data_IF_970517295504
#
_entry.id   IF_970517295504
#
_cell.length_a   1.000
_cell.length_b   1.000
_cell.length_c   1.000
_cell.angle_alpha   90.00
_cell.angle_beta   90.00
_cell.angle_gamma   90.00
#
_symmetry.space_group_name_H-M   'P 1'
#
loop_
_entity.id
_entity.type
_entity.pdbx_description
1 polymer ?
#
# COMPACT_ATOMS: atom_id res chain seq x y z
N UNK A 1 9.04 -3.40 -14.43
CA UNK A 1 8.86 -3.66 -13.55
C UNK A 1 7.57 -4.30 -13.14
N UNK A 2 7.56 -5.59 -12.04
CA UNK A 2 6.54 -6.53 -12.06
C UNK A 2 5.35 -5.61 -11.64
N UNK A 3 4.10 -6.09 -11.63
CA UNK A 3 2.68 -5.42 -10.41
C UNK A 3 3.49 -5.32 -9.41
N UNK A 4 4.08 -6.85 -8.79
CA UNK A 4 4.24 -7.66 -7.66
C UNK A 4 5.36 -6.22 -7.14
N UNK A 5 6.58 -6.17 -7.30
CA UNK A 5 7.78 -5.54 -7.38
C UNK A 5 7.17 -3.70 -7.02
N UNK A 6 6.61 -3.20 -8.04
CA UNK A 6 5.96 -1.96 -7.80
C UNK A 6 5.05 -1.81 -6.61
N UNK A 7 4.10 -2.90 -6.43
CA UNK A 7 3.55 -2.78 -4.66
C UNK A 7 4.33 -3.06 -3.70
N UNK A 8 5.19 -3.63 -3.79
CA UNK A 8 6.14 -4.15 -2.66
C UNK A 8 6.89 -2.87 -2.26
N UNK A 9 7.72 -2.29 -3.07
CA UNK A 9 8.36 -0.98 -2.97
C UNK A 9 7.44 0.56 -2.79
N UNK A 10 5.87 0.32 -3.14
CA UNK A 10 5.23 1.18 -2.25
C UNK A 10 4.73 0.84 -0.84
N UNK A 11 5.05 -0.50 -0.56
CA UNK A 11 4.34 -1.04 0.83
C UNK A 11 5.74 -0.34 1.71
N UNK A 12 7.26 -0.30 1.53
CA UNK A 12 8.46 -0.52 2.09
C UNK A 12 8.37 1.03 1.86
N UNK A 13 7.97 1.65 1.06
CA UNK A 13 7.60 3.03 1.11
C UNK A 13 6.84 3.86 2.53
N UNK A 14 5.85 2.94 2.12
CA UNK A 14 4.89 3.23 3.25
C UNK A 14 5.35 2.89 4.66
N UNK A 15 5.85 2.06 4.83
CA UNK A 15 6.23 1.49 6.40
C UNK A 15 7.46 2.90 6.57
N UNK A 16 8.26 3.33 5.74
CA UNK A 16 9.16 4.30 6.02
C UNK A 16 8.71 5.68 6.16
N UNK A 17 7.30 5.57 5.90
CA UNK A 17 6.42 7.14 6.18
C UNK A 17 5.93 6.86 7.27
N UNK A 18 5.26 6.23 7.70
CA UNK A 18 4.82 5.48 9.12
C UNK A 18 5.48 6.00 10.42
N UNK A 19 7.05 5.46 9.67
CA UNK A 19 7.61 5.14 10.95
C UNK A 19 8.38 6.71 11.06
N UNK A 20 8.44 7.48 10.14
CA UNK A 20 8.73 8.94 10.05
C UNK A 20 7.41 9.60 10.75
N UNK A 21 6.50 9.80 10.55
CA UNK A 21 5.46 10.26 11.11
C UNK A 21 5.39 9.78 12.37
N UNK A 22 5.31 8.69 12.72
CA UNK A 22 5.56 8.48 14.39
C UNK A 22 6.33 9.27 15.13
N UNK A 23 7.70 9.13 14.31
CA UNK A 23 8.86 10.15 14.94
C UNK A 23 8.58 11.35 14.82
N UNK A 24 8.21 12.05 13.64
CA UNK A 24 6.97 13.57 13.55
C UNK A 24 6.59 13.71 14.86
N UNK A 25 5.69 13.20 15.13
CA UNK A 25 4.48 13.23 16.15
C UNK A 25 5.02 13.26 17.11
N UNK A 26 6.15 12.42 17.75
CA UNK A 26 7.21 12.09 18.95
C UNK A 26 7.86 13.07 19.41
N UNK A 27 8.57 13.94 18.43
CA UNK A 27 8.91 14.69 18.68
C UNK A 27 8.30 16.33 18.70
N UNK A 28 7.19 16.46 17.81
CA UNK A 28 6.30 17.32 18.22
C UNK A 28 5.63 17.62 19.61
N UNK A 29 5.18 16.61 19.93
CA UNK A 29 4.29 16.44 21.33
C UNK A 29 5.64 16.61 22.22
N UNK A 30 6.71 16.37 22.45
CA UNK A 30 8.13 17.11 23.58
C UNK A 30 7.85 18.53 23.58
N UNK A 31 7.63 19.28 22.46
CA UNK A 31 7.82 20.46 22.30
C UNK A 31 6.76 21.37 22.47
N UNK A 32 5.72 20.66 21.71
CA UNK A 32 4.25 21.47 22.19
C UNK A 32 3.27 21.28 23.05
N UNK A 33 3.77 19.68 23.70
CA UNK A 33 2.90 19.33 24.63
C UNK A 33 1.82 18.13 24.06
N UNK A 34 0.67 17.45 24.24
CA UNK A 34 -0.05 16.60 24.47
C UNK A 34 -1.09 17.36 23.99
N UNK A 35 -0.86 17.82 22.07
CA UNK A 35 -1.55 18.13 21.59
C UNK A 35 -2.36 17.38 19.98
N UNK A 36 -3.72 17.09 20.03
CA UNK A 36 -4.99 16.41 19.42
C UNK A 36 -4.96 17.08 17.74
N UNK A 37 -4.54 18.01 17.67
CA UNK A 37 -4.39 18.40 16.41
C UNK A 37 -2.94 18.08 15.30
N UNK A 38 -1.79 17.91 16.51
CA UNK A 38 -0.84 17.37 15.25
C UNK A 38 -0.99 15.42 15.52
N UNK A 39 -1.61 14.94 15.96
CA UNK A 39 -2.20 13.47 15.92
C UNK A 39 -2.95 13.54 14.62
N UNK A 40 -4.18 14.35 14.91
CA UNK A 40 -5.11 14.47 13.45
C UNK A 40 -4.39 14.76 12.40
N UNK A 41 -3.86 15.94 12.28
CA UNK A 41 -2.95 16.33 10.77
C UNK A 41 -1.77 14.71 10.56
N UNK A 42 -1.20 14.23 11.52
CA UNK A 42 -0.50 13.33 11.30
C UNK A 42 -1.12 12.21 10.80
N UNK A 43 -2.49 11.57 10.85
CA UNK A 43 -3.03 10.92 10.66
C UNK A 43 -4.09 11.35 8.85
N UNK A 44 -4.74 12.88 8.68
CA UNK A 44 -4.74 12.91 7.76
C UNK A 44 -3.80 12.66 6.75
N UNK A 45 -2.43 13.23 6.95
CA UNK A 45 -1.42 12.90 5.78
C UNK A 45 -0.85 11.37 5.27
N UNK A 46 -1.10 10.75 6.56
CA UNK A 46 -1.22 8.90 6.22
C UNK A 46 -2.10 8.33 5.33
N UNK A 47 -3.02 8.63 5.51
CA UNK A 47 -4.80 9.12 4.79
C UNK A 47 -4.04 9.10 3.22
N UNK A 48 -3.38 10.39 3.35
CA UNK A 48 -3.45 10.94 1.87
C UNK A 48 -1.90 10.01 0.97
N UNK A 49 -1.00 9.79 1.78
CA UNK A 49 0.40 9.29 1.83
C UNK A 49 -0.17 7.60 1.31
N UNK A 50 -1.30 7.43 1.76
CA UNK A 50 -1.51 5.27 1.42
C UNK A 50 -2.57 5.32 0.12
N UNK A 51 -3.25 6.51 -0.09
CA UNK A 51 -4.49 6.69 -1.38
C UNK A 51 -3.97 6.11 -2.49
N UNK A 52 -2.57 5.91 -2.81
CA UNK A 52 -1.83 5.10 -4.34
C UNK A 52 -1.52 3.55 -3.93
N UNK A 53 -1.73 3.12 -3.11
CA UNK A 53 -2.27 1.44 -2.46
C UNK A 53 -3.59 0.85 -3.55
N UNK A 54 -4.69 1.97 -3.60
CA UNK A 54 -5.72 1.36 -4.24
C UNK A 54 -5.48 1.50 -5.66
N UNK A 55 -4.52 1.61 -6.56
CA UNK A 55 -4.05 1.31 -8.03
C UNK A 55 -3.25 0.19 -8.09
N UNK A 56 -2.75 -0.51 -7.24
CA UNK A 56 -1.97 -1.75 -7.64
C UNK A 56 -2.76 -2.84 -7.56
N UNK A 57 -3.60 -3.19 -8.37
CA UNK A 57 -3.87 -4.19 -9.27
C UNK A 57 -3.57 -5.10 -10.10
N UNK A 58 -4.15 -6.29 -9.58
CA UNK A 58 -3.62 -7.81 -10.87
C UNK A 58 -4.09 -6.91 -12.32
N UNK A 59 -3.14 -7.35 -13.22
CA UNK A 59 -3.47 -7.10 -14.34
C UNK A 59 -4.35 -7.79 -15.46
N UNK A 60 -4.76 -9.50 -14.65
CA UNK A 60 -5.39 -10.14 -15.35
C UNK A 60 -7.22 -9.93 -14.75
N UNK A 61 -7.29 -9.74 -13.27
CA UNK A 61 -8.66 -9.77 -13.58
C UNK A 61 -9.19 -8.50 -12.86
N UNK A 62 -7.95 -7.26 -12.60
CA UNK A 62 -8.18 -5.97 -11.75
C UNK A 62 -8.42 -6.19 -10.21
N UNK A 63 -8.40 -7.19 -9.88
CA UNK A 63 -8.60 -7.11 -8.13
C UNK A 63 -7.09 -6.64 -7.47
N UNK A 64 -7.33 -5.89 -6.33
CA UNK A 64 -6.15 -4.83 -5.68
C UNK A 64 -5.83 -5.69 -5.08
N UNK A 65 -4.06 -5.97 -5.33
CA UNK A 65 -2.95 -7.32 -4.48
C UNK A 65 -2.97 -6.81 -2.94
N UNK A 66 -3.67 -5.68 -2.38
CA UNK A 66 -3.47 -5.57 -0.71
C UNK A 66 -4.54 -6.19 0.08
N UNK A 67 -5.78 -6.31 -1.28
CA UNK A 67 -6.94 -6.50 -0.17
C UNK A 67 -7.08 -8.22 -0.07
N UNK A 68 -7.11 -8.81 0.80
CA UNK A 68 -8.16 -10.29 0.68
C UNK A 68 -9.16 -10.43 1.47
N UNK A 69 -9.92 -10.02 0.61
CA UNK A 69 -11.55 -9.87 0.96
C UNK A 69 -12.12 -8.48 1.74
N UNK A 70 -12.29 -8.39 2.91
CA UNK A 70 -12.43 -6.85 3.75
C UNK A 70 -11.63 -6.55 4.36
N UNK A 71 -10.28 -7.41 4.83
CA UNK A 71 -9.64 -7.43 4.75
C UNK A 71 -8.25 -6.24 3.93
N UNK A 72 -7.31 -5.58 4.38
CA UNK A 72 -6.43 -4.89 4.02
C UNK A 72 -4.94 -5.36 4.89
N UNK A 73 -4.01 -5.49 3.85
CA UNK A 73 -2.90 -6.12 4.47
C UNK A 73 -1.68 -4.82 4.04
N UNK A 74 -1.30 -4.82 4.88
CA UNK A 74 0.18 -4.13 4.38
C UNK A 74 1.30 -4.65 3.60
N UNK A 75 1.13 -5.87 3.23
CA UNK A 75 2.25 -7.07 2.09
C UNK A 75 1.06 -6.59 1.15
N UNK A 76 1.51 -6.80 -0.37
CA UNK A 76 0.78 -6.88 -1.77
C UNK A 76 1.17 -8.56 -1.66
N UNK A 77 0.41 -8.92 -2.26
CA UNK A 77 0.24 -10.80 -2.64
C UNK A 77 1.11 -10.74 -4.00
N UNK A 78 2.12 -11.94 -3.92
CA UNK A 78 2.43 -11.96 -4.81
C UNK A 78 1.44 -12.99 -6.16
N UNK A 79 1.17 -14.10 -5.29
CA UNK A 79 -0.12 -14.88 -6.65
C UNK A 79 -1.79 -14.01 -6.05
N UNK A 80 -2.43 -13.94 -7.04
CA UNK A 80 -3.90 -13.05 -6.99
C UNK A 80 -4.53 -14.12 -6.40
N UNK A 81 -4.93 -13.84 -5.52
CA UNK A 81 -6.32 -15.29 -4.39
C UNK A 81 -7.57 -14.85 -5.21
N UNK A 82 -7.61 -14.26 -6.99
CA UNK A 82 -8.97 -14.75 -7.04
C UNK A 82 -8.90 -14.88 -8.71
N UNK A 83 -7.98 -14.95 -9.81
CA UNK A 83 -7.69 -15.77 -10.79
C UNK A 83 -6.15 -16.25 -10.71
N UNK A 84 -5.46 -16.53 -9.78
CA UNK A 84 -4.34 -17.31 -9.70
C UNK A 84 -3.50 -16.54 -10.29
N UNK A 85 -2.92 -15.74 -10.85
CA UNK A 85 -2.71 -15.07 -11.69
C UNK A 85 -0.72 -14.71 -10.56
N UNK A 86 0.53 -15.15 -11.32
CA UNK A 86 1.52 -14.74 -10.46
C UNK A 86 1.74 -13.31 -10.89
N UNK A 87 1.83 -12.57 -10.40
CA UNK A 87 2.36 -10.90 -10.73
C UNK A 87 3.02 -10.74 -10.35
N UNK A 88 4.30 -11.31 -10.29
CA UNK A 88 6.52 -11.43 -10.32
C UNK A 88 6.31 -12.55 -11.60
N UNK A 89 5.42 -13.19 -12.09
CA UNK A 89 5.77 -13.95 -13.49
C UNK A 89 5.97 -13.06 -14.66
N UNK A 90 6.74 -13.26 -15.86
CA UNK A 90 6.91 -12.85 -16.73
C UNK A 90 4.98 -12.64 -17.60
N UNK A 91 4.80 -11.75 -17.73
CA UNK A 91 3.78 -11.75 -18.05
C UNK A 91 2.99 -12.41 -19.68
N UNK A 92 2.31 -13.57 -19.15
CA UNK A 92 1.27 -14.39 -20.00
C UNK A 92 0.59 -13.64 -20.82
N UNK A 93 0.74 -13.66 -21.83
CA UNK A 93 -0.05 -13.38 -22.82
C UNK A 93 -1.66 -13.42 -22.73
N UNK A 94 -2.62 -12.51 -22.16
CA UNK A 94 -4.27 -12.35 -21.93
C UNK A 94 -4.63 -13.50 -22.96
N UNK A 95 -5.32 -14.76 -22.54
CA UNK A 95 -6.15 -15.04 -23.43
C UNK A 95 -7.71 -14.50 -23.79
N UNK A 96 -7.71 -13.25 -23.11
CA UNK A 96 -8.94 -12.75 -24.03
C UNK A 96 -8.56 -11.86 -24.66
N UNK A 97 -7.34 -11.80 -25.41
CA UNK A 97 -7.13 -11.08 -26.77
C UNK A 97 -6.89 -12.04 -27.95
N UNK A 98 -8.09 -12.89 -27.83
CA UNK A 98 -8.46 -13.31 -29.02
C UNK A 98 -10.09 -13.58 -29.38
#
# INVERSE_FOLDING_TARGET
MTPYARAARHARWMLAVLALTILSVAVAEMFVGHSNLVFAAAIIALIFANARMLTHNCPNCGKNLFFRGALVVFWPNRICGRCGHDCDGPERPNPQNR
#
